data_IF_361437789360
#
_entry.id   IF_361437789360
#
_cell.length_a   1.000
_cell.length_b   1.000
_cell.length_c   1.000
_cell.angle_alpha   90.00
_cell.angle_beta   90.00
_cell.angle_gamma   90.00
#
_symmetry.space_group_name_H-M   'P 1'
#
loop_
_entity.id
_entity.type
_entity.pdbx_description
1 polymer ?
#
# COMPACT_ATOMS: atom_id res chain seq x y z
N UNK A 1 1.47 6.86 5.54
CA UNK A 1 1.38 6.20 6.42
C UNK A 1 2.71 6.26 7.13
N UNK A 2 3.29 6.79 7.00
CA UNK A 2 4.73 6.44 7.90
C UNK A 2 4.43 7.67 8.94
N UNK A 3 3.79 8.57 9.10
CA UNK A 3 3.54 9.70 10.47
C UNK A 3 2.22 8.70 11.14
N UNK A 4 1.49 7.96 10.98
CA UNK A 4 0.38 7.12 11.44
C UNK A 4 1.20 5.89 12.04
N UNK A 5 2.17 5.02 11.63
CA UNK A 5 2.54 4.21 12.10
C UNK A 5 3.89 4.29 13.42
N UNK A 6 4.51 5.47 13.30
CA UNK A 6 5.28 6.26 14.44
C UNK A 6 4.37 6.53 15.45
N UNK A 7 3.54 6.21 15.60
CA UNK A 7 2.25 6.83 16.81
C UNK A 7 1.63 5.61 16.98
N UNK A 8 1.85 4.33 16.39
CA UNK A 8 1.48 3.16 16.98
C UNK A 8 -0.31 3.22 16.12
N UNK A 9 -0.42 3.37 14.99
CA UNK A 9 -1.87 3.29 14.19
C UNK A 9 -1.79 2.56 13.05
N UNK A 10 -1.75 1.26 13.26
CA UNK A 10 -1.48 0.58 11.62
C UNK A 10 -1.86 1.31 10.56
N UNK A 11 -0.61 0.71 9.79
CA UNK A 11 -1.01 1.58 8.40
C UNK A 11 -0.48 0.79 7.07
N UNK A 12 -1.11 0.32 6.27
CA UNK A 12 -0.42 -0.50 5.04
C UNK A 12 -0.55 0.23 3.71
N UNK A 13 0.82 0.27 2.61
CA UNK A 13 0.82 0.64 1.93
C UNK A 13 2.19 -0.17 1.00
N UNK A 14 1.02 -1.08 0.29
CA UNK A 14 2.19 -1.31 -0.74
C UNK A 14 2.47 -0.42 -1.78
N UNK A 15 3.65 -1.46 -2.38
CA UNK A 15 4.75 -0.65 -3.48
C UNK A 15 4.14 -1.92 -4.52
N UNK A 16 4.38 -1.14 -5.76
CA UNK A 16 3.93 -1.13 -7.13
C UNK A 16 5.05 -3.20 -8.08
N UNK A 17 6.01 -3.17 -6.64
CA UNK A 17 6.66 -4.27 -7.19
C UNK A 17 7.81 -4.33 -8.39
N UNK A 18 8.53 -5.42 -8.49
CA UNK A 18 9.15 -5.55 -9.59
C UNK A 18 8.74 -6.67 -10.32
N UNK A 19 8.08 -7.61 -10.17
CA UNK A 19 7.62 -8.52 -10.48
C UNK A 19 6.03 -8.68 -11.32
N UNK A 20 5.95 -8.78 -12.65
CA UNK A 20 4.60 -8.61 -12.83
C UNK A 20 3.43 -9.97 -13.61
N UNK A 21 2.92 -10.01 -13.31
CA UNK A 21 1.80 -11.23 -13.58
C UNK A 21 1.47 -11.12 -15.13
N UNK A 22 2.04 -12.21 -15.63
CA UNK A 22 1.75 -12.47 -17.01
C UNK A 22 2.36 -11.67 -18.40
N UNK A 23 3.75 -10.90 -17.23
CA UNK A 23 4.61 -9.64 -18.40
C UNK A 23 6.69 -10.56 -18.23
N UNK A 24 6.69 -10.79 -19.54
CA UNK A 24 8.13 -11.17 -19.33
C UNK A 24 9.10 -10.27 -18.89
N UNK A 25 10.54 -11.13 -18.89
CA UNK A 25 11.56 -10.36 -18.35
C UNK A 25 11.82 -8.83 -18.67
N UNK A 26 11.46 -8.01 -19.71
CA UNK A 26 11.85 -6.83 -19.76
C UNK A 26 10.80 -6.12 -19.75
N UNK A 27 9.44 -6.34 -19.03
CA UNK A 27 8.37 -5.65 -18.79
C UNK A 27 8.97 -4.51 -17.51
N UNK A 28 9.70 -4.83 -16.79
CA UNK A 28 10.61 -3.70 -15.53
C UNK A 28 10.92 -2.69 -16.17
N UNK A 29 11.75 -3.24 -17.29
CA UNK A 29 12.65 -1.84 -18.04
C UNK A 29 11.42 -1.00 -18.94
N UNK A 30 10.85 -1.70 -19.50
CA UNK A 30 9.21 -0.68 -20.41
C UNK A 30 8.65 0.02 -19.22
N UNK A 31 8.56 -0.35 -17.73
CA UNK A 31 7.51 0.52 -16.88
C UNK A 31 7.99 1.17 -16.37
N UNK A 32 10.22 1.08 -16.17
CA UNK A 32 10.87 2.36 -15.58
C UNK A 32 10.85 2.93 -16.75
N UNK A 33 11.20 2.94 -17.83
CA UNK A 33 10.90 4.33 -18.97
C UNK A 33 9.79 4.55 -19.56
N UNK A 34 8.50 3.93 -18.86
CA UNK A 34 7.14 4.65 -18.62
C UNK A 34 7.18 5.81 -17.83
N UNK A 35 7.79 5.12 -16.83
CA UNK A 35 7.72 6.21 -15.00
C UNK A 35 8.26 7.23 -15.43
N UNK A 36 9.66 7.35 -16.24
CA UNK A 36 10.29 8.38 -16.18
C UNK A 36 10.03 9.05 -17.22
N UNK A 37 9.03 9.11 -18.00
CA UNK A 37 9.06 10.21 -19.13
C UNK A 37 7.29 11.08 -18.78
N UNK A 38 6.88 10.17 -17.56
CA UNK A 38 5.74 10.75 -17.48
C UNK A 38 5.59 11.21 -16.00
N UNK A 39 6.16 10.34 -14.67
CA UNK A 39 5.93 10.76 -13.75
C UNK A 39 6.22 12.08 -13.11
N UNK A 40 5.50 13.27 -12.13
CA UNK A 40 5.43 14.96 -12.31
C UNK A 40 5.84 15.38 -13.36
N UNK A 41 5.47 15.02 -14.64
CA UNK A 41 5.44 15.94 -15.92
C UNK A 41 4.03 16.43 -16.39
N UNK A 42 3.63 17.52 -17.28
CA UNK A 42 2.90 17.44 -18.32
C UNK A 42 2.35 16.40 -18.77
N UNK A 43 3.21 15.14 -19.04
CA UNK A 43 2.58 13.66 -19.73
C UNK A 43 2.26 13.22 -18.25
N UNK A 44 1.61 13.63 -17.52
CA UNK A 44 1.13 12.33 -16.37
C UNK A 44 -0.20 12.54 -16.47
N UNK A 45 -0.74 12.06 -18.06
CA UNK A 45 -2.12 11.73 -18.67
C UNK A 45 -2.75 10.28 -18.68
N UNK A 46 -3.51 9.86 -18.42
CA UNK A 46 -4.55 8.53 -19.10
C UNK A 46 -3.91 8.15 -19.98
N UNK A 47 -3.24 7.40 -20.83
CA UNK A 47 -2.99 7.20 -21.84
C UNK A 47 -2.81 5.42 -21.68
N UNK A 48 -2.38 5.20 -23.29
CA UNK A 48 -2.72 3.64 -23.51
C UNK A 48 -1.44 2.74 -23.37
N UNK A 49 -0.35 2.94 -21.87
CA UNK A 49 0.63 2.66 -21.44
C UNK A 49 0.08 2.41 -19.65
N UNK A 50 -1.56 3.02 -19.56
CA UNK A 50 -1.97 2.56 -18.40
C UNK A 50 -3.22 1.32 -18.66
N UNK A 51 -2.48 0.67 -18.06
CA UNK A 51 -3.20 -0.82 -17.70
C UNK A 51 -3.88 -0.98 -16.10
N UNK A 52 -5.20 -0.92 -16.17
CA UNK A 52 -5.80 -0.58 -14.94
C UNK A 52 -5.93 -1.99 -14.06
N UNK A 53 -5.26 -2.74 -14.45
CA UNK A 53 -5.72 -4.05 -13.98
C UNK A 53 -5.31 -4.54 -12.54
N UNK A 54 -3.89 -3.73 -12.60
CA UNK A 54 -3.56 -3.92 -10.90
C UNK A 54 -4.51 -2.93 -10.20
N UNK A 55 -4.66 -1.49 -10.48
CA UNK A 55 -5.04 -0.97 -9.50
C UNK A 55 -6.56 -0.95 -9.37
N UNK A 56 -7.23 -2.14 -9.86
CA UNK A 56 -8.80 -2.75 -9.54
C UNK A 56 -8.09 -3.80 -8.33
N UNK A 57 -6.97 -4.31 -8.64
CA UNK A 57 -6.71 -5.35 -7.22
C UNK A 57 -6.34 -4.82 -6.11
N UNK A 58 -5.48 -3.98 -6.79
CA UNK A 58 -5.09 -2.25 -5.34
C UNK A 58 -6.36 -2.02 -4.61
N UNK A 59 -7.31 -1.47 -5.25
CA UNK A 59 -8.49 -0.94 -5.23
C UNK A 59 -9.25 -1.80 -3.88
N UNK A 60 -9.53 -3.09 -4.71
CA UNK A 60 -10.12 -4.37 -3.83
C UNK A 60 -9.80 -4.35 -2.55
N UNK A 61 -8.08 -5.00 -2.57
CA UNK A 61 -7.45 -4.69 -1.02
C UNK A 61 -7.88 -3.72 -0.15
N UNK A 62 -7.71 -2.50 -0.93
CA UNK A 62 -7.56 -1.27 0.53
C UNK A 62 -9.09 -1.07 0.83
N UNK A 63 -9.92 -1.45 -0.18
CA UNK A 63 -11.66 -1.57 0.27
C UNK A 63 -11.75 -2.55 1.22
N UNK A 64 -11.52 -3.86 1.40
CA UNK A 64 -11.57 -5.21 1.66
C UNK A 64 -10.72 -5.41 3.32
N UNK A 65 -9.39 -4.19 3.43
CA UNK A 65 -8.87 -4.45 4.04
C UNK A 65 -9.36 -3.32 5.53
N UNK A 66 -10.53 -1.90 4.85
CA UNK A 66 -10.83 -0.71 5.69
C UNK A 66 -12.02 -1.36 5.98
N UNK A 67 -12.82 -2.59 5.06
CA UNK A 67 -14.15 -2.60 5.57
C UNK A 67 -14.16 -4.16 6.44
N UNK A 68 -12.85 -4.77 6.65
CA UNK A 68 -12.78 -5.78 7.40
C UNK A 68 -12.24 -4.62 9.23
N UNK A 69 -11.35 -3.98 8.96
CA UNK A 69 -10.80 -3.18 10.14
C UNK A 69 -12.09 -2.48 10.98
N UNK A 70 -13.25 -1.85 10.06
CA UNK A 70 -14.29 -0.80 10.54
C UNK A 70 -15.60 -2.24 11.36
N UNK A 71 -15.24 -3.58 10.60
CA UNK A 71 -17.07 -4.40 11.14
C UNK A 71 -15.91 -5.63 11.85
N UNK A 72 -14.56 -5.33 12.71
CA UNK A 72 -14.17 -6.10 13.48
C UNK A 72 -14.73 -5.39 15.00
N UNK A 73 -15.20 -7.22 15.36
CA UNK A 73 -15.42 -6.66 17.56
C UNK A 73 -14.12 -6.08 18.22
N UNK A 74 -12.92 -6.22 17.71
CA UNK A 74 -11.56 -6.05 18.41
C UNK A 74 -11.24 -5.26 17.56
N UNK A 75 -10.01 -4.08 17.90
CA UNK A 75 -9.08 -3.63 17.41
C UNK A 75 -7.67 -3.94 16.83
N UNK A 76 -7.00 -4.23 15.72
CA UNK A 76 -5.93 -4.49 14.96
C UNK A 76 -4.95 -4.83 15.91
N UNK A 77 -4.10 -6.12 16.23
CA UNK A 77 -3.09 -5.81 16.74
C UNK A 77 -1.85 -6.42 16.05
N UNK A 78 -0.86 -6.78 16.69
CA UNK A 78 0.38 -6.70 15.92
C UNK A 78 1.24 -8.51 16.69
N UNK A 79 1.99 -9.26 15.97
CA UNK A 79 2.40 -10.83 16.22
C UNK A 79 3.63 -10.31 17.26
N UNK A 80 3.62 -11.00 18.36
CA UNK A 80 4.88 -10.73 19.81
C UNK A 80 6.04 -10.53 18.70
N UNK A 81 7.12 -9.47 19.24
CA UNK A 81 7.89 -8.74 18.37
C UNK A 81 8.10 -7.87 17.63
N UNK A 82 7.24 -8.27 16.63
CA UNK A 82 6.77 -7.11 15.68
C UNK A 82 7.55 -5.88 15.95
N UNK A 83 8.05 -5.09 15.22
CA UNK A 83 8.93 -3.95 15.68
C UNK A 83 7.73 -2.97 15.65
N UNK A 84 6.49 -3.08 15.32
CA UNK A 84 5.24 -1.93 15.73
C UNK A 84 4.61 -2.51 16.97
N UNK A 85 5.02 -3.72 17.28
CA UNK A 85 3.85 -3.74 18.48
C UNK A 85 4.08 -3.07 19.25
N UNK A 86 5.55 -2.65 19.91
CA UNK A 86 5.56 -1.81 21.35
C UNK A 86 5.07 -0.64 21.14
N UNK A 87 5.19 0.16 19.68
CA UNK A 87 4.42 1.28 19.62
C UNK A 87 2.86 1.41 20.11
N UNK A 88 2.57 0.74 19.25
CA UNK A 88 0.63 -0.07 19.22
C UNK A 88 0.37 0.35 20.59
N UNK A 89 0.87 -0.79 21.43
CA UNK A 89 0.62 -0.96 23.07
C UNK A 89 0.58 0.29 23.98
N UNK A 90 1.75 1.29 23.84
CA UNK A 90 1.61 3.02 24.00
C UNK A 90 1.11 3.73 23.82
N UNK A 91 0.37 3.55 22.43
CA UNK A 91 -0.24 4.60 21.97
C UNK A 91 -1.94 3.83 22.65
N UNK A 92 -2.07 2.62 22.99
CA UNK A 92 -3.04 2.32 23.26
C UNK A 92 -3.50 2.40 24.97
N UNK A 93 -2.77 2.23 25.49
CA UNK A 93 -2.44 2.80 26.77
C UNK A 93 -2.54 4.32 27.23
N UNK A 94 -1.96 5.12 26.49
CA UNK A 94 -2.09 6.53 26.75
C UNK A 94 -3.37 7.19 26.07
N UNK A 95 -4.29 6.16 25.33
CA UNK A 95 -6.11 6.45 25.13
C UNK A 95 -6.83 6.37 26.15
N UNK A 96 -6.48 5.81 26.57
CA UNK A 96 -7.55 5.31 28.00
C UNK A 96 -7.68 6.40 29.15
#
# INVERSE_FOLDING_TARGET
HFNMAKIGIPAIFPNAGTEYIGKGDNFLALRDSVADANYHTVNDEINQYWDLAGAEVDTRLFFLTGFRALNADELQTWNAGDEFEATRLRMIEESR
#
